data_IF_394566471159
#
_entry.id   IF_394566471159
#
_cell.length_a   1.000
_cell.length_b   1.000
_cell.length_c   1.000
_cell.angle_alpha   90.00
_cell.angle_beta   90.00
_cell.angle_gamma   90.00
#
_symmetry.space_group_name_H-M   'P 1'
#
loop_
_entity.id
_entity.type
_entity.pdbx_description
1 polymer ?
#
# COMPACT_ATOMS: atom_id res chain seq x y z
N UNK A 1 15.84 -2.52 9.01
CA UNK A 1 14.18 -2.02 8.48
C UNK A 1 13.83 -2.27 7.16
N UNK A 2 14.51 -1.77 6.01
CA UNK A 2 13.89 -1.71 4.92
C UNK A 2 14.31 -3.04 4.37
N UNK A 3 15.09 -4.07 4.63
CA UNK A 3 15.20 -5.83 4.49
C UNK A 3 13.83 -6.27 4.97
N UNK A 4 13.36 -5.58 6.06
CA UNK A 4 11.80 -6.55 6.38
C UNK A 4 10.41 -5.78 5.48
N UNK A 5 10.48 -4.36 5.64
CA UNK A 5 9.67 -3.81 4.98
C UNK A 5 9.56 -3.92 3.68
N UNK A 6 9.90 -3.91 2.79
CA UNK A 6 10.41 -4.53 1.43
C UNK A 6 9.77 -5.08 1.04
N UNK A 7 9.59 -6.52 1.49
CA UNK A 7 9.32 -8.11 1.11
C UNK A 7 7.73 -7.86 1.38
N UNK A 8 7.56 -6.99 2.81
CA UNK A 8 5.82 -7.23 2.62
C UNK A 8 4.79 -5.97 1.79
N UNK A 9 5.56 -5.33 1.91
CA UNK A 9 4.72 -3.97 0.78
C UNK A 9 4.83 -4.36 -0.69
N UNK A 10 6.12 -4.90 -1.25
CA UNK A 10 5.73 -5.86 -2.43
C UNK A 10 4.91 -6.66 -2.03
N UNK A 11 4.07 -7.54 -1.07
CA UNK A 11 3.28 -8.78 -1.05
C UNK A 11 1.94 -7.75 -0.85
N UNK A 12 2.03 -6.76 -0.52
CA UNK A 12 0.89 -5.87 -0.15
C UNK A 12 -0.01 -5.45 -1.37
N UNK A 13 0.92 -4.90 -2.26
CA UNK A 13 0.92 -4.07 -4.00
C UNK A 13 0.49 -5.36 -4.36
N UNK A 14 0.90 -6.68 -4.89
CA UNK A 14 -0.02 -7.75 -5.65
C UNK A 14 -0.97 -8.18 -4.85
N UNK A 15 -1.21 -8.20 -3.31
CA UNK A 15 -2.64 -8.19 -3.31
C UNK A 15 -3.58 -7.12 -3.49
N UNK A 16 -3.14 -6.28 -3.61
CA UNK A 16 -3.98 -4.90 -3.99
C UNK A 16 -4.51 -5.24 -5.62
N UNK A 17 -3.38 -5.36 -5.72
CA UNK A 17 -4.01 -5.41 -7.31
C UNK A 17 -4.72 -6.14 -7.86
N UNK A 18 -4.74 -7.64 -6.96
CA UNK A 18 -5.74 -9.01 -7.04
C UNK A 18 -6.63 -8.90 -7.06
N UNK A 19 -7.02 -7.75 -5.49
CA UNK A 19 -8.12 -7.25 -5.22
C UNK A 19 -9.46 -6.54 -6.04
N UNK A 20 -8.04 -5.24 -6.61
CA UNK A 20 -9.09 -4.86 -7.75
C UNK A 20 -9.37 -5.39 -8.80
N UNK A 21 -8.57 -6.20 -9.59
CA UNK A 21 -9.29 -7.00 -10.30
C UNK A 21 -9.95 -7.77 -10.07
N UNK A 22 -10.59 -8.44 -8.83
CA UNK A 22 -11.44 -9.35 -8.16
C UNK A 22 -12.77 -8.33 -7.87
N UNK A 23 -12.64 -7.13 -7.88
CA UNK A 23 -13.75 -6.55 -8.02
C UNK A 23 -14.22 -5.41 -9.29
N UNK A 24 -13.62 -5.90 -10.47
CA UNK A 24 -14.02 -6.02 -11.36
C UNK A 24 -14.37 -7.07 -12.04
N UNK A 25 -14.60 -8.16 -11.57
CA UNK A 25 -15.31 -9.35 -11.83
C UNK A 25 -16.28 -9.75 -10.86
N UNK A 26 -16.76 -9.12 -9.73
CA UNK A 26 -17.94 -8.78 -9.41
C UNK A 26 -18.68 -8.02 -10.01
N UNK A 27 -18.00 -6.47 -10.88
CA UNK A 27 -18.96 -6.02 -11.36
C UNK A 27 -19.88 -6.46 -12.82
N UNK A 28 -18.82 -7.19 -13.39
CA UNK A 28 -19.03 -8.32 -14.93
C UNK A 28 -20.02 -8.94 -14.23
N UNK A 29 -20.02 -9.82 -13.50
CA UNK A 29 -20.85 -11.02 -13.03
C UNK A 29 -22.41 -9.98 -12.50
N UNK A 30 -22.22 -8.74 -11.75
CA UNK A 30 -23.44 -8.58 -11.09
C UNK A 30 -24.23 -7.56 -12.68
N UNK A 31 -23.35 -7.76 -13.28
CA UNK A 31 -24.01 -7.07 -14.81
C UNK A 31 -25.08 -8.29 -15.37
N UNK A 32 -24.29 -9.58 -15.53
CA UNK A 32 -25.16 -10.28 -16.40
C UNK A 32 -25.95 -10.57 -15.42
N UNK A 33 -25.95 -11.06 -14.47
CA UNK A 33 -27.48 -11.44 -13.40
C UNK A 33 -28.23 -10.36 -13.71
N UNK A 34 -28.43 -9.02 -14.14
CA UNK A 34 -29.82 -8.10 -14.34
C UNK A 34 -29.90 -8.38 -15.70
N UNK A 35 -29.12 -8.96 -16.54
CA UNK A 35 -29.92 -9.16 -17.79
C UNK A 35 -30.30 -10.92 -17.98
N UNK A 36 -29.47 -12.21 -16.57
CA UNK A 36 -29.87 -13.28 -17.24
C UNK A 36 -29.72 -13.80 -16.00
N UNK A 37 -30.29 -13.97 -14.68
CA UNK A 37 -30.23 -13.92 -13.56
C UNK A 37 -29.62 -15.30 -12.77
N UNK A 38 -29.85 -16.30 -13.93
CA UNK A 38 -29.50 -17.52 -13.80
C UNK A 38 -27.84 -18.42 -13.64
N UNK A 39 -27.91 -18.98 -12.43
CA UNK A 39 -26.37 -19.92 -12.56
C UNK A 39 -25.27 -18.94 -11.58
N UNK A 40 -25.33 -17.48 -11.56
CA UNK A 40 -23.83 -16.74 -11.57
C UNK A 40 -23.56 -17.07 -10.14
N UNK A 41 -25.28 -17.08 -9.28
CA UNK A 41 -25.37 -16.43 -7.67
C UNK A 41 -24.09 -17.56 -6.88
N UNK A 42 -23.72 -18.52 -7.55
CA UNK A 42 -22.97 -19.40 -6.98
C UNK A 42 -21.03 -18.58 -7.02
N UNK A 43 -20.96 -18.31 -7.94
CA UNK A 43 -19.78 -17.10 -8.50
C UNK A 43 -19.84 -16.09 -7.73
N UNK A 44 -20.72 -15.83 -8.02
CA UNK A 44 -20.28 -14.13 -7.30
C UNK A 44 -20.35 -14.29 -5.78
N UNK A 45 -20.83 -15.11 -4.95
CA UNK A 45 -20.70 -15.46 -3.77
C UNK A 45 -18.93 -15.75 -3.55
N UNK A 46 -18.30 -16.49 -4.09
CA UNK A 46 -17.15 -16.77 -4.24
C UNK A 46 -16.35 -15.92 -4.77
N UNK A 47 -16.70 -15.05 -5.44
CA UNK A 47 -15.83 -13.96 -5.53
C UNK A 47 -15.69 -13.04 -4.58
N UNK A 48 -16.78 -12.97 -4.36
CA UNK A 48 -17.15 -11.77 -3.06
C UNK A 48 -16.34 -12.72 -1.68
N UNK A 49 -15.99 -13.68 -1.46
CA UNK A 49 -15.55 -14.41 -0.09
C UNK A 49 -14.10 -14.13 -0.84
N UNK A 50 -13.82 -14.34 -1.79
CA UNK A 50 -12.21 -13.84 -2.53
C UNK A 50 -11.83 -12.58 -1.68
N UNK A 51 -12.89 -11.72 -2.21
CA UNK A 51 -12.48 -9.96 -2.41
C UNK A 51 -12.14 -10.08 -0.34
N UNK A 52 -13.29 -10.43 -0.25
CA UNK A 52 -12.98 -10.41 1.23
C UNK A 52 -11.86 -10.57 2.19
N UNK A 53 -11.60 -11.85 2.13
CA UNK A 53 -10.25 -12.62 2.32
C UNK A 53 -8.99 -11.80 1.81
N UNK A 54 -8.99 -11.27 0.41
CA UNK A 54 -8.31 -10.65 -0.29
C UNK A 54 -7.79 -9.05 1.34
N UNK A 55 -9.06 -8.03 1.62
CA UNK A 55 -8.91 -7.18 1.66
C UNK A 55 -8.17 -7.23 3.63
N UNK A 56 -8.66 -8.41 4.13
CA UNK A 56 -8.40 -8.41 5.01
C UNK A 56 -6.92 -8.70 5.20
N UNK A 57 -6.16 -9.44 5.02
CA UNK A 57 -4.95 -10.15 4.54
C UNK A 57 -4.15 -8.44 3.81
N UNK A 58 -4.57 -7.30 3.05
CA UNK A 58 -4.29 -6.23 3.04
C UNK A 58 -4.09 -5.54 4.58
N UNK A 59 -5.22 -5.55 4.82
CA UNK A 59 -5.39 -4.92 6.44
C UNK A 59 -4.42 -5.15 7.48
N UNK A 60 -4.30 -6.67 7.29
CA UNK A 60 -2.99 -7.08 8.55
C UNK A 60 -2.06 -6.73 8.08
N UNK A 61 -1.34 -6.55 6.67
CA UNK A 61 -0.32 -6.54 5.96
C UNK A 61 -0.02 -5.14 6.47
N UNK A 62 -0.46 -4.09 5.94
CA UNK A 62 -0.58 -2.73 6.47
C UNK A 62 -0.71 -2.27 7.79
N UNK A 63 -0.91 -3.25 8.84
CA UNK A 63 -1.32 -3.10 10.18
C UNK A 63 0.71 -3.54 10.82
N UNK A 64 0.70 -4.26 9.96
CA UNK A 64 2.33 -4.92 10.07
C UNK A 64 3.37 -4.08 9.88
N UNK A 65 3.21 -3.64 8.66
CA UNK A 65 4.15 -2.16 8.21
C UNK A 65 4.36 -1.36 9.21
N UNK A 66 2.83 -0.50 9.71
CA UNK A 66 2.97 -0.16 10.45
C UNK A 66 3.30 0.43 11.97
N UNK A 67 3.33 -0.96 12.20
CA UNK A 67 4.28 -1.86 13.46
C UNK A 67 5.23 -1.88 13.30
N UNK A 68 6.43 -1.55 12.27
CA UNK A 68 7.04 -1.48 12.24
C UNK A 68 8.07 -0.17 13.00
N UNK A 69 7.58 0.54 13.47
CA UNK A 69 7.55 1.91 13.26
C UNK A 69 7.75 2.80 12.03
N UNK A 70 7.27 2.80 10.88
CA UNK A 70 6.97 3.52 9.72
C UNK A 70 5.76 3.67 9.07
N UNK A 71 5.19 4.48 8.47
CA UNK A 71 3.88 4.99 8.58
C UNK A 71 3.65 4.76 6.92
N UNK A 72 2.97 3.32 6.47
CA UNK A 72 2.62 3.27 5.07
C UNK A 72 1.72 4.57 4.48
N UNK A 73 2.23 5.53 3.27
CA UNK A 73 1.28 5.99 2.92
C UNK A 73 0.64 6.55 1.52
N UNK A 74 1.49 5.06 0.82
CA UNK A 74 0.37 5.41 -0.69
C UNK A 74 1.28 3.35 -0.94
N UNK A 75 -0.21 2.69 -1.06
CA UNK A 75 0.74 1.39 -1.18
C UNK A 75 0.49 1.30 -2.64
N UNK A 76 -0.19 2.08 -3.72
CA UNK A 76 0.59 2.11 -5.18
C UNK A 76 1.82 2.17 -5.33
N UNK A 77 2.28 3.41 -5.16
CA UNK A 77 3.58 3.99 -5.20
C UNK A 77 4.53 3.32 -4.08
N UNK A 78 4.05 2.11 -3.02
CA UNK A 78 4.94 2.02 -2.39
C UNK A 78 5.56 2.88 -1.62
N UNK A 79 4.92 3.94 -0.93
CA UNK A 79 5.66 4.85 -0.20
C UNK A 79 5.85 4.64 1.71
N UNK A 80 6.84 5.01 1.90
CA UNK A 80 6.74 4.94 3.24
C UNK A 80 8.12 5.36 4.12
N UNK A 81 6.95 6.37 5.15
CA UNK A 81 8.22 6.98 6.01
C UNK A 81 8.16 6.98 7.16
N UNK A 82 9.75 7.48 7.77
CA UNK A 82 9.61 7.22 9.31
C UNK A 82 10.36 8.38 9.74
N UNK A 83 9.51 8.48 10.33
CA UNK A 83 9.93 9.87 11.77
C UNK A 83 11.33 9.68 12.12
N UNK A 84 11.94 10.98 11.94
CA UNK A 84 13.00 11.15 12.57
C UNK A 84 13.58 12.55 13.30
N UNK A 85 14.49 13.37 13.43
CA UNK A 85 15.15 14.38 13.45
C UNK A 85 16.07 14.80 12.24
N UNK A 86 15.53 15.47 11.53
CA UNK A 86 16.59 16.43 10.62
C UNK A 86 16.71 17.73 11.44
N UNK A 87 17.90 18.24 11.35
CA UNK A 87 17.97 19.68 11.69
C UNK A 87 17.56 19.99 13.33
N UNK A 88 17.68 19.26 13.95
CA UNK A 88 16.38 18.95 15.24
C UNK A 88 15.13 19.44 15.18
N UNK A 89 14.78 18.81 14.44
CA UNK A 89 13.41 18.88 14.10
C UNK A 89 12.25 17.82 13.62
N UNK A 90 11.11 17.47 14.46
CA UNK A 90 11.02 15.95 13.47
C UNK A 90 10.43 16.47 11.84
N UNK A 91 11.01 15.30 11.55
CA UNK A 91 10.44 15.42 9.55
C UNK A 91 10.38 14.17 9.18
N UNK A 92 9.87 13.32 8.53
CA UNK A 92 9.23 12.15 7.90
C UNK A 92 11.14 11.59 6.86
N UNK A 93 11.55 11.08 6.76
CA UNK A 93 12.58 10.14 5.97
C UNK A 93 11.52 9.16 4.95
N UNK A 94 11.23 9.74 3.80
CA UNK A 94 10.81 8.83 2.50
C UNK A 94 11.54 7.87 1.90
N UNK A 95 10.87 6.90 1.58
CA UNK A 95 11.65 5.69 0.54
C UNK A 95 10.18 5.05 0.17
N UNK A 96 10.93 5.19 -1.01
CA UNK A 96 9.68 4.81 -2.10
C UNK A 96 10.44 3.21 -2.35
N UNK A 97 9.58 1.99 -2.90
CA UNK A 97 9.67 0.71 -2.99
C UNK A 97 10.61 0.68 -4.60
N UNK A 98 11.92 0.35 -4.43
CA UNK A 98 12.45 0.28 -6.03
C UNK A 98 13.86 0.99 -5.44
N UNK A 99 14.04 1.82 -4.32
CA UNK A 99 15.01 2.67 -3.99
C UNK A 99 16.17 1.59 -3.08
N UNK A 100 16.83 1.79 -3.67
CA UNK A 100 18.17 1.02 -2.90
C UNK A 100 18.03 1.45 -1.20
N UNK A 101 18.14 2.58 -0.62
CA UNK A 101 18.14 3.52 0.91
C UNK A 101 17.31 4.81 1.10
N UNK A 102 17.03 4.94 1.93
CA UNK A 102 16.57 5.92 2.54
C UNK A 102 17.61 7.41 2.11
N UNK A 103 17.05 7.81 0.40
CA UNK A 103 17.74 9.26 0.45
C UNK A 103 17.25 10.29 0.61
N UNK A 104 15.83 10.26 1.11
CA UNK A 104 15.26 11.88 1.11
C UNK A 104 14.68 11.53 2.16
N UNK A 105 13.47 13.13 2.52
CA UNK A 105 13.21 12.99 3.56
C UNK A 105 12.15 15.00 3.17
N UNK A 106 10.98 14.37 3.70
CA UNK A 106 10.31 16.05 3.49
C UNK A 106 9.94 16.28 5.51
N UNK A 107 9.24 17.66 5.23
CA UNK A 107 8.54 17.92 6.85
C UNK A 107 7.51 17.11 6.92
N UNK A 108 6.91 17.45 8.20
CA UNK A 108 5.23 16.32 8.60
C UNK A 108 4.39 16.52 7.97
N UNK A 109 3.86 17.88 7.31
CA UNK A 109 3.11 18.59 7.01
C UNK A 109 3.04 18.39 5.41
N UNK A 110 4.12 18.02 4.70
CA UNK A 110 4.66 18.03 3.02
C UNK A 110 4.31 16.39 2.91
N UNK A 111 4.35 16.13 1.72
CA UNK A 111 4.70 14.67 0.99
C UNK A 111 5.49 14.96 0.29
N UNK A 112 5.35 13.12 -0.60
CA UNK A 112 6.26 12.53 -1.69
C UNK A 112 6.71 13.83 -2.62
N UNK A 113 5.70 14.55 -3.42
CA UNK A 113 6.66 15.79 -3.94
C UNK A 113 7.08 16.80 -3.57
N UNK A 114 7.45 16.58 -2.78
CA UNK A 114 8.26 18.14 -1.83
C UNK A 114 9.24 17.50 -0.95
N UNK A 115 9.65 16.13 -1.39
CA UNK A 115 11.01 15.39 -0.16
C UNK A 115 12.40 16.20 -1.11
N UNK A 116 13.07 16.35 -0.24
CA UNK A 116 14.45 16.85 -0.19
C UNK A 116 15.58 15.46 -0.28
N UNK A 117 16.81 15.67 -1.11
CA UNK A 117 17.82 15.03 -0.74
C UNK A 117 18.36 14.49 0.33
N UNK A 118 18.71 14.23 1.48
CA UNK A 118 19.33 13.96 2.61
C UNK A 118 20.76 14.62 2.35
N UNK A 119 21.52 14.07 1.41
CA UNK A 119 22.78 14.82 0.96
C UNK A 119 22.89 16.48 1.21
N UNK A 120 21.65 17.07 0.70
CA UNK A 120 21.65 18.44 0.64
C UNK A 120 21.71 19.33 2.26
N UNK A 121 21.31 18.04 3.38
CA UNK A 121 21.81 18.21 4.61
C UNK A 121 22.73 18.70 5.01
N UNK A 122 23.98 18.54 4.11
CA UNK A 122 25.26 18.30 5.11
C UNK A 122 25.72 17.28 5.91
N UNK A 123 26.36 17.57 6.61
CA UNK A 123 26.59 16.56 7.88
C UNK A 123 26.48 17.16 9.43
#
# INVERSE_FOLDING_TARGET
MLPYVAPLLFKLQGLKHEHDKQQEQVGEISARMRGNGHGLGDDLRKVQAELQSAATQINELAERINGMGCELKDMEMGLIDFRALVKGREAYLCWKLGEEHVLYWHELHTGFASREPLEDLGD
#
